data_IF_467118863280
#
_entry.id   IF_467118863280
#
_cell.length_a   1.000
_cell.length_b   1.000
_cell.length_c   1.000
_cell.angle_alpha   90.00
_cell.angle_beta   90.00
_cell.angle_gamma   90.00
#
_symmetry.space_group_name_H-M   'P 1'
#
loop_
_entity.id
_entity.type
_entity.pdbx_description
1 polymer ?
#
# COMPACT_ATOMS: atom_id res chain seq x y z
N UNK A 1 8.55 16.85 1.87
CA UNK A 1 7.86 15.80 2.72
C UNK A 1 6.98 15.41 2.16
N UNK A 2 6.41 13.93 1.21
CA UNK A 2 5.40 13.74 1.33
C UNK A 2 4.92 12.65 3.02
N UNK A 3 3.83 13.24 3.45
CA UNK A 3 2.73 13.16 4.46
C UNK A 3 2.76 11.45 4.32
N UNK A 4 3.68 10.70 5.61
CA UNK A 4 3.36 9.03 5.26
C UNK A 4 2.14 8.98 6.36
N UNK A 5 0.99 8.82 5.10
CA UNK A 5 -0.36 8.38 5.42
C UNK A 5 -1.00 9.14 4.64
N UNK A 6 -2.20 8.43 3.83
CA UNK A 6 -3.57 8.95 3.20
C UNK A 6 -4.31 8.06 3.04
N UNK A 7 -4.26 6.80 3.15
CA UNK A 7 -5.29 5.58 2.74
C UNK A 7 -6.00 4.80 4.13
N UNK A 8 -6.95 5.41 4.81
CA UNK A 8 -7.48 4.61 5.30
C UNK A 8 -8.82 5.34 5.71
N UNK A 9 -9.35 5.95 4.63
CA UNK A 9 -10.83 6.25 4.52
C UNK A 9 -11.23 5.78 3.51
N UNK A 10 -12.74 4.91 3.60
CA UNK A 10 -13.85 4.80 2.77
C UNK A 10 -14.01 5.33 1.31
N UNK A 11 -13.54 6.81 1.38
CA UNK A 11 -13.53 7.76 0.56
C UNK A 11 -12.36 8.26 -0.19
N UNK A 12 -11.79 6.90 -0.58
CA UNK A 12 -10.93 7.28 -1.32
C UNK A 12 -11.33 7.54 -3.00
N UNK A 13 -10.77 8.69 -3.79
CA UNK A 13 -11.72 8.71 -4.84
C UNK A 13 -10.44 9.11 -5.92
N UNK A 14 -10.38 8.24 -6.67
CA UNK A 14 -9.83 8.37 -8.11
C UNK A 14 -10.34 8.37 -9.05
N UNK A 15 -10.15 9.87 -9.54
CA UNK A 15 -10.87 10.64 -10.11
C UNK A 15 -9.76 10.93 -11.85
N UNK A 16 -10.35 11.09 -12.65
CA UNK A 16 -9.81 11.84 -13.97
C UNK A 16 -11.06 12.35 -14.94
N UNK A 17 -10.51 13.65 -15.00
CA UNK A 17 -11.54 14.31 -15.99
C UNK A 17 -12.87 14.12 -15.12
N UNK A 18 -13.22 14.58 -13.79
CA UNK A 18 -14.62 14.44 -13.18
C UNK A 18 -15.05 13.02 -12.85
N UNK A 19 -14.37 12.18 -13.61
CA UNK A 19 -14.73 10.57 -13.71
C UNK A 19 -14.14 10.04 -12.33
N UNK A 20 -14.80 9.20 -11.47
CA UNK A 20 -14.06 8.29 -10.54
C UNK A 20 -14.05 6.81 -11.37
N UNK A 21 -12.81 6.70 -11.41
CA UNK A 21 -12.07 5.30 -11.99
C UNK A 21 -12.60 4.32 -11.32
N UNK A 22 -12.26 4.50 -9.65
CA UNK A 22 -12.15 3.21 -9.24
C UNK A 22 -13.93 2.70 -9.04
N UNK A 23 -14.81 3.51 -9.11
CA UNK A 23 -16.51 2.99 -9.12
C UNK A 23 -16.28 2.28 -10.53
N UNK A 24 -15.74 2.84 -11.76
CA UNK A 24 -15.39 2.26 -13.27
C UNK A 24 -15.09 0.42 -12.87
N UNK A 25 -13.81 0.85 -12.32
CA UNK A 25 -13.04 -0.75 -12.43
C UNK A 25 -14.08 -1.64 -11.52
N UNK A 26 -15.26 -0.98 -10.33
CA UNK A 26 -15.75 -1.82 -9.50
C UNK A 26 -17.00 -2.28 -10.97
N UNK A 27 -17.10 -1.85 -11.97
CA UNK A 27 -18.52 -1.72 -12.82
C UNK A 27 -20.20 -1.60 -12.63
N UNK A 28 -19.54 0.21 -11.67
CA UNK A 28 -20.56 0.72 -11.31
C UNK A 28 -20.39 2.44 -12.17
N UNK A 29 -20.18 2.31 -13.41
CA UNK A 29 -20.14 3.40 -14.03
C UNK A 29 -20.63 4.46 -13.78
N UNK A 30 -20.12 5.95 -13.67
CA UNK A 30 -21.27 7.04 -13.31
C UNK A 30 -20.00 8.06 -12.86
N UNK A 31 -20.21 9.39 -13.49
CA UNK A 31 -19.61 10.16 -13.18
C UNK A 31 -19.94 10.58 -11.66
N UNK A 32 -18.93 10.60 -10.65
CA UNK A 32 -19.40 11.31 -9.22
C UNK A 32 -19.64 13.18 -9.32
N UNK A 33 -21.29 13.32 -9.55
CA UNK A 33 -21.22 15.06 -9.13
C UNK A 33 -20.16 15.65 -8.40
N UNK A 34 -19.83 16.71 -8.90
CA UNK A 34 -18.45 17.97 -8.41
C UNK A 34 -19.00 18.39 -7.12
N UNK A 35 -20.31 18.04 -6.78
CA UNK A 35 -21.13 18.45 -5.48
C UNK A 35 -21.23 17.02 -4.03
N UNK A 36 -21.22 16.19 -4.97
CA UNK A 36 -20.61 14.56 -3.95
C UNK A 36 -19.30 14.88 -3.50
N UNK A 37 -18.88 15.08 -4.59
CA UNK A 37 -16.92 14.71 -4.41
C UNK A 37 -16.72 16.25 -3.55
N UNK A 38 -17.48 17.21 -3.14
CA UNK A 38 -17.20 18.57 -2.51
C UNK A 38 -17.99 18.37 -0.81
N UNK A 39 -19.05 17.45 -1.24
CA UNK A 39 -20.16 17.26 -0.07
C UNK A 39 -18.96 15.70 0.96
N UNK A 40 -18.91 15.33 -0.11
CA UNK A 40 -17.55 13.97 0.81
C UNK A 40 -15.88 14.37 1.64
N UNK A 41 -15.67 15.59 0.74
CA UNK A 41 -14.40 16.29 1.38
C UNK A 41 -14.56 17.32 1.94
N UNK A 42 -15.97 17.63 2.22
CA UNK A 42 -16.54 18.63 3.61
C UNK A 42 -16.69 18.09 4.49
N UNK A 43 -17.16 16.68 4.51
CA UNK A 43 -17.78 15.68 5.78
C UNK A 43 -16.48 15.31 6.24
N UNK A 44 -15.62 14.85 5.29
CA UNK A 44 -14.44 14.59 5.47
C UNK A 44 -13.40 15.48 6.33
N UNK A 45 -13.50 17.02 6.26
CA UNK A 45 -13.05 17.70 6.81
C UNK A 45 -13.31 17.92 8.42
N UNK A 46 -14.59 17.59 8.59
CA UNK A 46 -15.39 17.85 10.17
C UNK A 46 -14.79 16.33 10.70
N UNK A 47 -13.83 15.82 10.16
CA UNK A 47 -14.26 14.34 11.32
C UNK A 47 -12.62 14.25 11.81
N UNK A 48 -12.39 14.30 13.19
CA UNK A 48 -11.26 14.36 13.63
C UNK A 48 -10.90 12.94 13.71
N UNK A 49 -9.63 12.55 13.21
CA UNK A 49 -8.65 11.20 13.26
C UNK A 49 -8.43 11.18 14.61
N UNK A 50 -8.92 10.39 15.35
CA UNK A 50 -7.79 10.03 16.51
C UNK A 50 -8.70 8.33 17.33
N UNK A 51 -7.16 7.69 17.61
CA UNK A 51 -6.59 7.74 18.93
C UNK A 51 -5.64 7.75 19.01
N UNK A 52 -4.53 6.81 17.65
CA UNK A 52 -3.14 6.09 18.32
C UNK A 52 -2.55 7.10 17.01
N UNK A 53 -2.77 7.34 15.56
CA UNK A 53 -1.95 7.65 14.70
C UNK A 53 -2.37 9.20 14.65
N UNK A 54 -2.86 9.90 15.21
CA UNK A 54 -2.98 11.30 15.05
C UNK A 54 -2.64 12.35 16.02
N UNK A 55 -1.93 12.11 16.44
CA UNK A 55 -0.85 13.05 17.52
C UNK A 55 0.12 13.96 16.53
N UNK A 56 0.69 13.22 15.94
CA UNK A 56 1.35 13.50 14.42
C UNK A 56 0.35 14.77 13.02
N UNK A 57 -0.69 14.48 13.47
CA UNK A 57 -1.91 15.07 12.25
C UNK A 57 -2.62 16.20 12.99
N UNK A 58 -2.75 16.34 14.39
CA UNK A 58 -3.46 17.46 15.18
C UNK A 58 -3.30 18.98 14.77
N UNK A 59 -2.29 19.38 13.87
CA UNK A 59 -1.53 20.34 13.19
C UNK A 59 -1.83 19.86 11.82
N UNK A 60 -2.56 19.31 11.39
CA UNK A 60 -2.36 19.02 9.75
C UNK A 60 -3.58 19.75 9.09
N UNK A 61 -3.21 20.46 7.98
CA UNK A 61 -4.44 20.99 7.13
C UNK A 61 -5.04 20.36 6.34
N UNK A 62 -6.18 20.22 6.37
CA UNK A 62 -7.05 19.28 5.50
C UNK A 62 -6.38 19.25 3.92
N UNK A 63 -6.34 18.27 2.99
CA UNK A 63 -5.51 18.62 1.70
C UNK A 63 -5.64 17.32 0.76
N UNK A 64 -6.12 17.55 -0.60
CA UNK A 64 -6.30 17.16 -1.39
C UNK A 64 -4.89 16.12 -2.27
N UNK A 65 -4.49 15.21 -2.37
CA UNK A 65 -4.08 14.60 -3.37
C UNK A 65 -4.56 14.27 -4.81
N UNK A 66 -3.87 14.44 -5.77
CA UNK A 66 -4.14 13.80 -7.13
C UNK A 66 -3.21 13.25 -7.82
N UNK A 67 -3.53 11.87 -7.58
CA UNK A 67 -2.47 11.08 -8.11
C UNK A 67 -2.68 10.60 -9.68
N UNK A 68 -1.29 9.72 -10.44
CA UNK A 68 -1.94 9.13 -11.42
C UNK A 68 -2.48 7.29 -11.37
N UNK A 69 -3.36 7.08 -11.74
CA UNK A 69 -3.80 6.12 -11.73
C UNK A 69 -3.17 4.92 -12.55
N UNK A 70 -1.64 3.95 -11.12
CA UNK A 70 -1.12 3.07 -11.95
C UNK A 70 -1.21 1.73 -12.13
N UNK A 71 -1.94 1.17 -12.99
CA UNK A 71 -2.28 -0.27 -13.80
C UNK A 71 -1.34 -0.86 -13.97
N UNK A 72 -1.15 -2.06 -12.99
CA UNK A 72 -0.72 -3.40 -13.68
C UNK A 72 -1.32 -4.15 -14.93
N UNK A 73 -0.50 -4.86 -15.85
CA UNK A 73 -1.26 -6.05 -16.34
C UNK A 73 -0.88 -7.35 -15.89
N UNK A 74 -2.54 -8.05 -16.09
CA UNK A 74 -2.37 -9.44 -15.63
C UNK A 74 -3.12 -10.11 -16.96
N UNK A 75 -2.91 -11.82 -16.64
CA UNK A 75 -3.24 -12.17 -17.62
C UNK A 75 -3.87 -11.86 -18.62
N UNK A 76 -4.35 -12.28 -19.84
CA UNK A 76 -5.84 -11.87 -21.04
C UNK A 76 -5.63 -10.24 -21.06
N UNK A 77 -4.79 -9.73 -20.82
CA UNK A 77 -4.39 -8.28 -21.26
C UNK A 77 -5.63 -7.75 -20.82
N UNK A 78 -5.84 -7.85 -19.35
CA UNK A 78 -6.83 -6.94 -18.33
C UNK A 78 -5.51 -5.66 -17.51
N UNK A 79 -5.85 -4.88 -16.91
CA UNK A 79 -5.69 -3.86 -15.88
C UNK A 79 -6.08 -4.01 -14.69
N UNK A 80 -5.42 -4.23 -13.57
CA UNK A 80 -5.91 -4.22 -12.65
C UNK A 80 -4.77 -3.00 -11.25
N UNK A 81 -5.42 -2.51 -10.36
CA UNK A 81 -4.53 -2.34 -9.39
C UNK A 81 -3.69 -3.31 -8.94
N UNK A 82 -1.95 -3.58 -8.80
CA UNK A 82 -1.42 -4.63 -8.28
C UNK A 82 -0.44 -4.00 -7.21
N UNK A 83 -0.62 -3.88 -6.08
CA UNK A 83 0.03 -3.45 -4.97
C UNK A 83 0.72 -4.66 -4.20
N UNK A 84 1.88 -4.32 -3.72
CA UNK A 84 3.07 -4.95 -3.18
C UNK A 84 2.99 -4.34 -1.51
N UNK A 85 3.03 -4.44 -0.21
CA UNK A 85 3.10 -4.01 0.84
C UNK A 85 4.86 -4.31 1.44
N UNK A 86 5.69 -4.16 1.54
CA UNK A 86 7.09 -4.25 1.81
C UNK A 86 7.18 -3.62 3.59
N UNK A 87 7.65 -4.99 4.75
CA UNK A 87 7.36 -4.41 5.74
C UNK A 87 9.10 -4.73 6.21
N UNK A 88 9.30 -3.63 6.71
CA UNK A 88 11.03 -3.29 6.54
C UNK A 88 11.13 -3.41 8.01
N UNK A 89 12.61 -3.68 8.52
CA UNK A 89 13.06 -3.47 9.77
C UNK A 89 14.40 -3.33 9.36
N UNK A 90 14.92 -1.95 10.20
CA UNK A 90 16.75 -1.83 10.18
C UNK A 90 16.97 -1.31 9.03
N UNK A 91 15.85 -0.89 7.73
CA UNK A 91 16.36 -0.43 6.73
C UNK A 91 16.34 -1.70 5.78
N UNK A 92 15.90 -3.37 5.81
CA UNK A 92 16.22 -4.50 5.49
C UNK A 92 14.26 -5.19 5.13
N UNK A 93 14.25 -5.74 4.35
CA UNK A 93 12.75 -6.39 4.26
C UNK A 93 13.03 -7.43 5.14
N UNK A 94 11.64 -7.42 5.51
CA UNK A 94 11.18 -9.04 6.52
C UNK A 94 10.37 -9.98 5.45
N UNK A 95 9.43 -9.07 4.88
CA UNK A 95 8.85 -9.61 3.84
C UNK A 95 8.35 -8.67 3.20
N UNK A 96 7.04 -9.40 2.35
CA UNK A 96 6.30 -8.66 1.47
C UNK A 96 4.94 -9.24 1.60
N UNK A 97 3.56 -8.54 0.96
CA UNK A 97 2.50 -8.79 0.87
C UNK A 97 1.82 -8.34 -0.37
N UNK A 98 1.43 -9.58 -0.92
CA UNK A 98 0.66 -8.89 -2.49
C UNK A 98 -0.96 -8.89 -1.68
N UNK A 99 -1.47 -7.20 -2.48
CA UNK A 99 -2.72 -7.75 -2.21
C UNK A 99 -3.58 -7.38 -3.60
N UNK A 100 -4.06 -8.45 -3.80
CA UNK A 100 -5.13 -8.77 -4.64
C UNK A 100 -6.86 -7.86 -4.70
N UNK A 101 -6.53 -6.66 -5.30
CA UNK A 101 -7.92 -5.91 -4.74
C UNK A 101 -8.88 -6.03 -3.39
N UNK A 102 -10.29 -5.54 -3.44
CA UNK A 102 -10.89 -5.51 -2.07
C UNK A 102 -10.76 -6.77 -1.58
N UNK A 103 -10.41 -7.70 -1.57
CA UNK A 103 -10.01 -9.41 -0.90
C UNK A 103 -9.58 -9.23 0.02
N UNK A 104 -7.93 -8.13 0.78
CA UNK A 104 -6.98 -7.77 1.76
C UNK A 104 -6.05 -9.23 0.99
N UNK A 105 -4.96 -8.96 1.85
CA UNK A 105 -3.81 -9.76 1.61
C UNK A 105 -4.28 -11.23 1.44
N UNK A 106 -3.49 -11.61 -0.05
CA UNK A 106 -3.83 -12.37 -0.68
C UNK A 106 -2.34 -13.77 -0.55
N UNK A 107 -0.89 -13.14 -0.19
CA UNK A 107 0.53 -14.03 -0.59
C UNK A 107 1.37 -12.98 0.46
N UNK A 108 1.78 -14.16 1.20
CA UNK A 108 2.87 -13.23 2.11
C UNK A 108 4.28 -13.99 1.40
N UNK A 109 5.08 -13.02 1.18
CA UNK A 109 6.38 -13.87 0.65
C UNK A 109 7.69 -13.23 1.29
N UNK A 110 8.16 -13.97 1.27
CA UNK A 110 9.92 -13.22 1.58
C UNK A 110 11.11 -12.34 0.66
N UNK A 111 11.90 -11.84 1.15
CA UNK A 111 12.74 -11.31 0.28
C UNK A 111 13.14 -11.44 -0.68
N UNK A 112 13.29 -13.03 -1.06
CA UNK A 112 14.01 -13.67 -2.04
C UNK A 112 12.72 -13.99 -2.79
N UNK A 113 11.30 -13.66 -2.63
CA UNK A 113 10.41 -14.16 -3.85
C UNK A 113 9.99 -15.14 -3.23
N UNK A 114 10.36 -16.05 -2.25
CA UNK A 114 9.76 -17.35 -1.31
C UNK A 114 8.42 -17.13 -1.35
N UNK A 115 7.22 -17.36 -1.59
CA UNK A 115 6.06 -17.89 -1.07
C UNK A 115 6.12 -18.48 0.56
N UNK A 116 5.71 -17.64 1.69
CA UNK A 116 5.40 -18.08 2.79
C UNK A 116 4.39 -18.50 3.23
N UNK A 117 2.87 -17.84 2.81
CA UNK A 117 1.96 -18.62 2.89
C UNK A 117 0.78 -17.52 1.75
N UNK A 118 -0.15 -18.17 1.28
CA UNK A 118 -1.41 -18.33 0.89
C UNK A 118 -2.60 -18.23 0.63
N UNK A 119 -3.58 -17.44 0.79
CA UNK A 119 -5.14 -17.59 0.67
C UNK A 119 -5.85 -18.03 -0.44
N UNK A 120 -5.33 -17.87 -1.46
CA UNK A 120 -5.34 -18.33 -2.90
C UNK A 120 -4.16 -19.13 -3.51
N UNK A 121 -5.04 -19.47 -4.29
CA UNK A 121 -4.29 -20.32 -5.13
C UNK A 121 -3.22 -20.13 -5.76
N UNK A 122 -2.19 -20.31 -6.16
CA UNK A 122 -0.96 -19.45 -6.73
C UNK A 122 -1.51 -19.31 -8.17
N UNK A 123 -1.69 -18.60 -9.24
CA UNK A 123 -1.76 -18.21 -10.79
C UNK A 123 -0.65 -18.19 -11.28
N UNK A 124 -0.43 -18.88 -12.35
CA UNK A 124 0.96 -18.98 -13.34
C UNK A 124 2.51 -18.55 -12.93
N UNK A 125 2.20 -17.20 -12.23
CA UNK A 125 2.69 -16.15 -11.72
C UNK A 125 2.41 -15.58 -10.66
N UNK A 126 2.91 -16.23 -9.17
CA UNK A 126 2.30 -15.53 -8.09
C UNK A 126 3.65 -14.22 -7.69
N UNK A 127 4.59 -14.84 -8.18
CA UNK A 127 5.80 -13.16 -7.84
C UNK A 127 6.05 -12.48 -9.08
N UNK A 128 5.86 -11.35 -8.97
CA UNK A 128 6.21 -10.59 -10.36
C UNK A 128 7.46 -10.80 -10.52
N UNK A 129 7.76 -11.05 -11.81
CA UNK A 129 9.18 -11.12 -12.19
C UNK A 129 10.56 -9.50 -11.72
N UNK A 130 9.56 -8.36 -11.42
CA UNK A 130 10.53 -7.27 -10.59
C UNK A 130 10.64 -7.58 -9.43
N UNK A 131 9.98 -8.39 -9.13
CA UNK A 131 10.01 -8.25 -7.54
C UNK A 131 11.30 -8.22 -6.49
N UNK A 132 12.17 -8.84 -7.09
CA UNK A 132 13.37 -7.87 -6.13
C UNK A 132 13.88 -6.72 -6.75
N UNK A 133 13.57 -6.17 -7.46
CA UNK A 133 13.39 -4.42 -7.68
C UNK A 133 12.82 -3.58 -6.63
N UNK A 134 11.68 -4.32 -6.50
CA UNK A 134 10.42 -3.71 -5.49
C UNK A 134 11.15 -3.93 -3.93
N UNK A 135 11.33 -4.88 -3.72
CA UNK A 135 12.59 -4.91 -2.63
C UNK A 135 13.54 -4.05 -1.94
N UNK A 136 14.30 -4.05 -3.59
CA UNK A 136 15.35 -2.79 -3.33
C UNK A 136 15.25 -1.32 -3.13
N UNK A 137 13.78 -1.29 -3.67
CA UNK A 137 13.06 0.22 -3.99
C UNK A 137 12.54 0.32 -2.26
N UNK A 138 12.32 -0.94 -1.65
CA UNK A 138 11.12 -0.39 -0.10
C UNK A 138 12.64 -0.36 0.65
N UNK A 139 13.65 -1.33 0.61
CA UNK A 139 15.05 -0.90 1.40
C UNK A 139 16.01 0.53 1.29
N UNK A 140 15.48 0.87 -0.02
CA UNK A 140 16.34 2.54 0.07
C UNK A 140 15.35 3.29 0.62
N UNK A 141 13.78 3.35 0.42
CA UNK A 141 12.87 4.26 1.16
C UNK A 141 13.51 4.27 2.74
N UNK A 142 13.27 2.66 2.96
CA UNK A 142 13.51 2.90 4.83
C UNK A 142 14.92 3.24 4.97
N UNK A 143 15.73 3.04 4.41
CA UNK A 143 17.07 3.64 4.54
C UNK A 143 17.20 5.02 5.02
N UNK A 144 16.74 5.61 3.56
CA UNK A 144 16.48 7.06 3.38
C UNK A 144 15.27 7.67 4.59
N UNK A 145 13.81 7.23 4.94
CA UNK A 145 13.11 7.25 5.99
C UNK A 145 14.05 7.28 7.68
N UNK A 146 14.96 6.67 7.94
CA UNK A 146 15.32 6.64 8.87
C UNK A 146 14.79 5.82 9.84
N UNK A 147 14.01 4.71 9.53
CA UNK A 147 12.84 4.49 10.70
C UNK A 147 12.88 2.93 10.78
N UNK A 148 13.24 2.66 12.23
CA UNK A 148 13.66 1.14 12.18
C UNK A 148 12.46 0.41 11.99
N UNK A 149 11.41 0.44 11.43
CA UNK A 149 10.01 -0.45 11.42
C UNK A 149 9.39 0.78 10.29
N UNK A 150 8.95 0.04 9.07
CA UNK A 150 8.53 0.94 8.36
C UNK A 150 7.67 -0.51 7.08
N UNK A 151 6.37 -0.35 6.88
CA UNK A 151 5.88 -0.24 5.93
C UNK A 151 6.22 0.74 4.41
N UNK A 152 6.01 -0.19 3.17
CA UNK A 152 6.34 0.45 2.38
C UNK A 152 5.35 0.00 0.56
N UNK A 153 4.70 0.25 0.25
CA UNK A 153 3.57 0.25 -0.71
C UNK A 153 4.26 0.63 -1.46
N UNK A 154 4.13 -0.67 -3.14
CA UNK A 154 4.77 -0.66 -4.21
C UNK A 154 3.56 -0.96 -5.36
N UNK A 155 2.92 0.24 -6.24
CA UNK A 155 2.32 -0.30 -7.11
C UNK A 155 3.21 -0.96 -8.67
N UNK A 156 3.10 -1.62 -9.33
CA UNK A 156 3.68 -2.26 -10.05
C UNK A 156 2.06 -1.44 -11.61
N UNK A 157 3.40 -1.01 -12.47
CA UNK A 157 3.09 -0.61 -14.15
C UNK A 157 2.99 -1.45 -14.70
N UNK A 158 2.23 -1.64 -15.80
CA UNK A 158 2.18 -3.01 -17.01
C UNK A 158 2.92 -3.83 -16.65
N UNK A 159 3.68 -4.61 -17.36
CA UNK A 159 4.31 -6.17 -16.85
C UNK A 159 5.53 -5.66 -16.16
N UNK A 160 5.41 -4.67 -15.42
CA UNK A 160 6.63 -4.50 -14.32
C UNK A 160 7.91 -3.77 -15.40
N UNK A 161 6.59 -2.68 -16.15
CA UNK A 161 7.23 -1.16 -16.74
C UNK A 161 7.63 0.30 -16.39
N UNK A 162 7.01 -0.11 -14.82
CA UNK A 162 7.25 0.82 -13.90
C UNK A 162 7.12 0.22 -12.65
N UNK A 163 7.63 1.05 -11.43
CA UNK A 163 7.37 0.80 -9.67
C UNK A 163 7.71 1.86 -9.45
N UNK A 164 6.24 2.06 -8.65
CA UNK A 164 5.77 3.33 -7.90
C UNK A 164 6.02 2.99 -6.19
N UNK A 165 6.48 4.05 -5.40
CA UNK A 165 5.93 3.63 -3.93
C UNK A 165 4.77 4.74 -3.99
N UNK A 166 3.48 4.05 -3.48
CA UNK A 166 2.18 4.69 -2.68
C UNK A 166 1.87 4.90 -2.28
N UNK A 167 2.59 4.44 -0.79
CA UNK A 167 2.95 4.60 0.28
C UNK A 167 3.87 4.17 1.18
N UNK A 168 3.64 5.38 2.53
CA UNK A 168 4.60 4.78 3.70
C UNK A 168 4.46 4.81 4.74
N UNK A 169 4.10 3.73 5.98
CA UNK A 169 3.36 4.27 6.99
C UNK A 169 4.74 3.63 7.93
N UNK A 170 4.61 4.88 8.99
CA UNK A 170 5.64 4.57 9.88
C UNK A 170 4.62 3.97 11.30
N UNK A 171 5.06 3.04 11.89
CA UNK A 171 4.06 1.74 12.56
C UNK A 171 2.81 1.21 11.98
N UNK A 172 3.01 0.46 11.10
CA UNK A 172 1.36 -0.18 10.16
C UNK A 172 1.05 -1.20 11.25
N UNK A 173 -0.52 -0.57 11.42
CA UNK A 173 -1.17 -1.54 12.32
C UNK A 173 -2.09 -2.39 11.40
N UNK A 174 -1.27 -2.89 9.91
CA UNK A 174 -2.15 -3.60 9.39
C UNK A 174 -1.90 -5.18 9.87
N UNK A 175 -3.08 -6.20 10.08
CA UNK A 175 -2.55 -7.25 10.42
C UNK A 175 -2.36 -8.58 9.60
N UNK A 176 -1.59 -8.77 9.88
CA UNK A 176 -0.68 -10.01 9.32
C UNK A 176 -0.14 -11.06 9.72
N UNK A 177 0.02 -12.21 9.24
CA UNK A 177 -0.02 -13.40 10.19
C UNK A 177 0.86 -13.78 11.44
N UNK A 178 0.18 -14.57 12.46
CA UNK A 178 1.23 -14.63 13.96
C UNK A 178 2.43 -15.14 13.47
N UNK A 179 2.96 -15.86 12.43
CA UNK A 179 4.39 -16.41 12.32
C UNK A 179 5.16 -15.17 11.80
N UNK A 180 4.27 -14.07 11.08
CA UNK A 180 5.30 -12.91 10.67
C UNK A 180 5.45 -12.18 11.97
N UNK A 181 4.38 -11.79 12.71
CA UNK A 181 4.64 -11.10 13.69
C UNK A 181 6.22 -11.55 14.84
N UNK A 182 5.86 -12.81 15.17
CA UNK A 182 7.13 -13.14 15.59
C UNK A 182 8.63 -13.38 14.87
N UNK A 183 8.21 -13.51 13.34
CA UNK A 183 9.58 -13.18 12.40
C UNK A 183 9.94 -11.48 12.92
N UNK A 184 9.23 -10.32 12.16
CA UNK A 184 9.75 -9.23 12.47
C UNK A 184 9.74 -8.91 13.98
N UNK A 185 9.14 -9.78 15.32
CA UNK A 185 9.30 -9.53 16.72
C UNK A 185 11.00 -9.97 16.46
N UNK A 186 10.82 -10.90 16.10
CA UNK A 186 12.52 -11.40 16.63
C UNK A 186 13.56 -10.71 15.64
N UNK A 187 13.49 -10.07 14.43
CA UNK A 187 14.60 -9.04 13.82
C UNK A 187 14.81 -8.04 14.68
N UNK A 188 13.74 -7.72 15.27
CA UNK A 188 13.41 -6.08 16.23
C UNK A 188 14.68 -6.57 17.28
N UNK A 189 14.34 -7.46 17.77
CA UNK A 189 14.56 -7.54 19.25
C UNK A 189 16.72 -7.80 18.56
N UNK A 190 16.76 -8.84 17.90
CA UNK A 190 17.97 -8.87 17.42
C UNK A 190 18.96 -7.73 17.09
N UNK A 191 18.14 -6.57 16.78
CA UNK A 191 18.75 -5.56 16.37
C UNK A 191 19.11 -4.78 17.16
N UNK A 192 18.34 -4.65 18.30
CA UNK A 192 18.69 -3.85 19.76
C UNK A 192 19.48 -5.02 20.43
N UNK A 193 20.03 -5.75 20.58
CA UNK A 193 20.60 -6.81 21.49
C UNK A 193 19.50 -7.61 22.63
N UNK A 194 18.39 -8.16 22.36
CA UNK A 194 17.20 -8.21 23.40
C UNK A 194 17.41 -9.69 22.94
#
# INVERSE_FOLDING_TARGET
VKPSHMSESQNVFVMHNGINLLRQAWGWPGQSPIDEIQAAVYEFSKKTALDWECKALVASKPGVIVEELVLAEVEGGRFTVDEFKFYTVFGQVAFGEEIFSSAGTVMEIDRNGQILTNKMECPPFCVRPCYAQMVEIAEKVATYARADFLRVDVLVAGRCDGLYVSEVELFPASDFSPFLKEAVAGRWRAGYGV
#
